data_IF_536028618401
#
_entry.id   IF_536028618401
#
_cell.length_a   1.000
_cell.length_b   1.000
_cell.length_c   1.000
_cell.angle_alpha   90.00
_cell.angle_beta   90.00
_cell.angle_gamma   90.00
#
_symmetry.space_group_name_H-M   'P 1'
#
loop_
_entity.id
_entity.type
_entity.pdbx_description
1 polymer ?
#
# COMPACT_ATOMS: atom_id res chain seq x y z
N UNK A 1 -57.18 -38.30 -28.22
CA UNK A 1 -56.68 -39.50 -28.20
C UNK A 1 -55.09 -38.89 -27.74
N UNK A 2 -53.95 -39.56 -27.44
CA UNK A 2 -52.63 -39.49 -27.05
C UNK A 2 -52.77 -39.17 -25.61
N UNK A 3 -51.98 -39.39 -25.08
CA UNK A 3 -52.02 -39.39 -23.22
C UNK A 3 -50.28 -39.79 -22.96
N UNK A 4 -49.59 -38.89 -21.86
CA UNK A 4 -48.26 -39.52 -20.99
C UNK A 4 -46.99 -39.57 -21.64
N UNK A 5 -46.17 -38.58 -21.60
CA UNK A 5 -44.80 -38.98 -20.88
C UNK A 5 -44.18 -37.87 -20.18
N UNK A 6 -44.71 -36.98 -19.05
CA UNK A 6 -44.09 -35.99 -18.42
C UNK A 6 -44.28 -36.16 -17.01
N UNK A 7 -43.36 -37.36 -16.29
CA UNK A 7 -43.23 -37.52 -15.04
C UNK A 7 -42.34 -38.67 -14.98
N UNK A 8 -41.39 -38.53 -13.70
CA UNK A 8 -40.03 -39.02 -13.72
C UNK A 8 -38.89 -39.22 -14.14
N UNK A 9 -38.32 -38.32 -13.19
CA UNK A 9 -37.20 -39.08 -12.71
C UNK A 9 -35.60 -38.07 -12.32
N UNK A 10 -36.09 -38.08 -11.02
CA UNK A 10 -34.91 -37.94 -9.89
C UNK A 10 -35.13 -36.58 -9.30
N UNK A 11 -35.36 -36.57 -8.40
CA UNK A 11 -35.17 -35.35 -6.74
C UNK A 11 -33.90 -36.16 -6.30
N UNK A 12 -32.80 -36.05 -6.85
CA UNK A 12 -31.73 -36.21 -6.04
C UNK A 12 -31.13 -34.77 -5.26
N UNK A 13 -31.71 -35.25 -4.20
CA UNK A 13 -30.90 -34.57 -2.79
C UNK A 13 -29.03 -34.47 -3.14
N UNK A 14 -29.13 -32.92 -2.66
CA UNK A 14 -27.93 -32.19 -2.78
C UNK A 14 -27.47 -32.37 -1.24
N UNK A 15 -27.06 -33.92 -1.14
CA UNK A 15 -26.37 -34.44 -0.84
C UNK A 15 -24.86 -34.78 -0.95
N UNK A 16 -24.00 -33.76 -2.03
CA UNK A 16 -22.60 -34.21 -1.94
C UNK A 16 -21.71 -33.43 -0.96
N UNK A 17 -20.15 -34.47 -1.30
CA UNK A 17 -19.32 -33.11 -0.90
C UNK A 17 -19.22 -31.86 -0.63
N UNK A 18 -19.53 -31.17 -1.88
CA UNK A 18 -19.96 -29.37 -2.05
C UNK A 18 -20.92 -29.25 -1.07
N UNK A 19 -22.37 -29.60 -0.71
CA UNK A 19 -22.95 -29.31 0.44
C UNK A 19 -22.32 -29.28 1.79
N UNK A 20 -21.70 -30.53 2.00
CA UNK A 20 -21.02 -30.81 3.42
C UNK A 20 -19.71 -29.57 4.12
N UNK A 21 -19.28 -29.45 2.52
CA UNK A 21 -18.27 -28.12 2.62
C UNK A 21 -18.89 -26.74 2.83
N UNK A 22 -19.67 -26.62 2.02
CA UNK A 22 -20.36 -25.40 2.74
C UNK A 22 -20.81 -25.24 3.67
N UNK A 23 -21.82 -26.22 4.67
CA UNK A 23 -21.98 -26.15 5.67
C UNK A 23 -21.26 -25.77 6.31
N UNK A 24 -20.33 -26.51 6.67
CA UNK A 24 -19.03 -27.03 7.83
C UNK A 24 -18.17 -25.36 7.31
N UNK A 25 -18.11 -24.72 6.42
CA UNK A 25 -17.49 -23.43 5.97
C UNK A 25 -18.93 -22.51 6.96
N UNK A 26 -20.21 -22.21 6.59
CA UNK A 26 -20.91 -21.17 7.33
C UNK A 26 -20.49 -21.15 9.19
N UNK A 27 -20.45 -22.79 9.64
CA UNK A 27 -20.39 -22.79 10.90
C UNK A 27 -18.62 -22.41 11.14
N UNK A 28 -17.35 -23.14 10.36
CA UNK A 28 -15.98 -22.39 10.68
C UNK A 28 -15.48 -20.63 10.68
N UNK A 29 -16.46 -20.16 9.47
CA UNK A 29 -16.31 -18.56 9.43
C UNK A 29 -16.66 -17.91 10.71
N UNK A 30 -18.00 -18.27 11.59
CA UNK A 30 -18.19 -17.67 12.75
C UNK A 30 -17.11 -17.90 13.59
N UNK A 31 -16.83 -18.99 14.19
CA UNK A 31 -15.91 -19.50 15.17
C UNK A 31 -14.70 -19.05 14.95
N UNK A 32 -13.98 -18.66 13.36
CA UNK A 32 -12.91 -18.17 13.16
C UNK A 32 -12.87 -16.67 13.20
N UNK A 33 -14.08 -15.95 13.28
CA UNK A 33 -14.00 -14.34 13.26
C UNK A 33 -14.71 -14.02 14.56
N UNK A 34 -15.18 -15.14 15.22
CA UNK A 34 -15.32 -14.82 16.88
C UNK A 34 -13.55 -15.21 17.36
N UNK A 35 -13.02 -15.80 17.27
CA UNK A 35 -11.71 -15.66 17.49
C UNK A 35 -10.58 -14.48 17.28
N UNK A 36 -10.64 -13.95 15.98
CA UNK A 36 -9.85 -12.97 15.81
C UNK A 36 -10.94 -11.69 16.81
N UNK A 37 -12.17 -11.57 16.52
CA UNK A 37 -12.59 -10.25 17.30
C UNK A 37 -12.74 -10.26 19.14
N UNK A 38 -12.22 -11.64 19.37
CA UNK A 38 -12.45 -12.01 21.42
C UNK A 38 -10.75 -11.42 21.22
N UNK A 39 -10.05 -10.60 20.91
CA UNK A 39 -9.17 -10.22 21.36
C UNK A 39 -9.66 -8.83 21.63
N UNK A 40 -11.25 -8.22 21.38
CA UNK A 40 -11.44 -6.88 21.55
C UNK A 40 -11.96 -6.95 23.03
N UNK A 41 -11.92 -7.58 23.97
CA UNK A 41 -11.68 -7.68 25.28
C UNK A 41 -11.14 -7.78 26.23
N UNK A 42 -9.90 -7.77 26.00
CA UNK A 42 -8.30 -8.38 26.79
C UNK A 42 -7.47 -6.93 27.32
N UNK A 43 -7.94 -6.03 28.25
CA UNK A 43 -6.89 -4.96 29.00
C UNK A 43 -5.77 -5.78 29.69
N UNK A 44 -5.51 -7.60 29.64
CA UNK A 44 -4.60 -7.74 30.35
C UNK A 44 -3.51 -8.81 29.43
N UNK A 45 -2.63 -8.77 28.19
CA UNK A 45 -1.71 -9.15 26.99
C UNK A 45 -1.24 -8.50 26.70
N UNK A 46 0.12 -9.03 26.44
CA UNK A 46 1.19 -8.84 26.18
C UNK A 46 0.97 -7.89 24.27
N UNK A 47 0.90 -7.22 24.18
CA UNK A 47 1.12 -6.47 22.66
C UNK A 47 2.41 -6.90 21.52
N UNK A 48 2.26 -7.95 21.07
CA UNK A 48 3.23 -8.39 20.08
C UNK A 48 3.68 -7.50 18.89
N UNK A 49 2.90 -6.80 18.55
CA UNK A 49 3.40 -5.44 17.53
C UNK A 49 4.26 -4.68 18.36
N UNK A 50 5.28 -5.04 19.33
CA UNK A 50 6.37 -4.58 19.87
C UNK A 50 7.63 -3.55 19.20
N UNK A 51 7.69 -2.66 18.72
CA UNK A 51 8.66 -2.21 18.49
C UNK A 51 9.87 -2.30 19.75
N UNK A 52 11.22 -2.28 19.91
CA UNK A 52 12.54 -2.58 21.03
C UNK A 52 11.93 -0.86 21.73
N UNK A 53 11.29 0.04 20.77
CA UNK A 53 10.58 1.43 21.70
C UNK A 53 9.74 1.41 22.80
N UNK A 54 8.70 0.41 22.84
CA UNK A 54 7.56 0.54 23.10
C UNK A 54 7.86 -0.36 24.99
N UNK A 55 9.24 -0.58 24.92
CA UNK A 55 9.62 -1.33 25.95
C UNK A 55 10.29 -0.68 26.82
N UNK A 56 11.35 0.34 25.79
CA UNK A 56 12.64 0.91 26.51
C UNK A 56 12.32 2.84 27.63
N UNK A 57 11.10 3.01 27.31
CA UNK A 57 10.28 4.09 27.91
C UNK A 57 10.66 4.14 29.62
N UNK A 58 10.56 2.30 30.01
CA UNK A 58 10.60 2.34 31.65
C UNK A 58 11.62 2.14 32.55
N UNK A 59 13.01 2.24 31.80
CA UNK A 59 14.36 2.01 32.41
C UNK A 59 15.06 2.97 32.91
N UNK A 60 14.80 4.46 32.79
CA UNK A 60 15.35 5.95 33.05
C UNK A 60 14.98 5.67 34.48
N UNK A 61 14.17 5.07 35.51
CA UNK A 61 14.10 5.82 37.01
C UNK A 61 14.02 4.91 37.71
N UNK A 62 14.80 3.57 37.60
CA UNK A 62 15.40 2.75 38.72
C UNK A 62 17.00 2.69 38.99
N UNK A 63 17.57 2.81 40.09
CA UNK A 63 18.74 3.00 40.53
C UNK A 63 19.87 1.50 40.19
N UNK A 64 20.56 2.29 39.88
CA UNK A 64 21.76 1.50 39.31
C UNK A 64 22.20 -0.16 39.70
N UNK A 65 22.65 -0.75 38.62
CA UNK A 65 23.03 -2.61 38.93
C UNK A 65 24.31 -2.48 39.11
N UNK A 66 24.57 -2.82 40.56
CA UNK A 66 25.80 -3.62 40.87
C UNK A 66 26.05 -4.49 39.38
N UNK A 67 27.60 -4.61 39.36
CA UNK A 67 27.87 -5.49 38.19
C UNK A 67 28.45 -6.62 38.52
N UNK A 68 27.49 -7.92 38.01
CA UNK A 68 27.86 -9.57 37.31
C UNK A 68 27.79 -9.64 36.46
N UNK A 69 28.45 -10.31 35.44
CA UNK A 69 28.10 -10.44 34.12
C UNK A 69 27.26 -11.29 34.07
N UNK A 70 26.14 -11.07 32.55
CA UNK A 70 25.33 -12.38 32.07
C UNK A 70 24.31 -11.14 31.27
N UNK A 71 24.21 -11.71 30.33
CA UNK A 71 23.68 -10.77 29.00
C UNK A 71 21.72 -10.83 29.50
N UNK A 72 21.16 -9.88 29.84
CA UNK A 72 20.04 -9.78 30.31
C UNK A 72 19.72 -9.45 28.99
N UNK A 73 18.75 -10.97 28.73
CA UNK A 73 17.23 -11.18 27.94
C UNK A 73 16.58 -10.02 28.47
N UNK A 74 16.23 -9.72 27.64
CA UNK A 74 14.96 -8.13 28.02
C UNK A 74 13.70 -8.98 27.49
N UNK A 75 13.02 -9.73 28.72
CA UNK A 75 11.88 -10.42 28.57
C UNK A 75 10.80 -9.78 28.25
N UNK A 76 10.11 -9.65 26.91
CA UNK A 76 9.23 -9.55 27.20
C UNK A 76 7.83 -9.20 27.74
N UNK A 77 8.03 -8.42 28.92
CA UNK A 77 7.27 -7.92 29.90
C UNK A 77 5.78 -7.39 29.56
N UNK A 78 4.80 -8.54 29.73
CA UNK A 78 3.36 -7.99 29.49
C UNK A 78 3.29 -6.55 30.40
N UNK A 79 3.01 -5.18 29.59
CA UNK A 79 2.71 -4.26 30.10
C UNK A 79 1.08 -4.40 29.73
N UNK A 80 0.48 -4.27 31.52
CA UNK A 80 -1.02 -3.92 31.70
C UNK A 80 -1.22 -2.62 31.46
N UNK A 81 -1.79 -2.23 30.37
CA UNK A 81 -2.40 -0.85 30.32
C UNK A 81 -3.07 0.00 31.69
N UNK A 82 -3.13 -0.80 32.46
CA UNK A 82 -3.84 -0.48 33.75
C UNK A 82 -2.90 0.15 34.78
N UNK A 83 -1.67 -0.25 34.25
CA UNK A 83 -0.79 -0.12 35.63
C UNK A 83 0.48 0.85 34.85
N UNK A 84 -0.34 1.55 33.92
CA UNK A 84 0.50 2.98 33.60
C UNK A 84 0.60 4.06 34.18
N UNK A 85 0.97 5.16 34.30
CA UNK A 85 0.96 6.33 34.83
C UNK A 85 0.67 6.95 33.49
N UNK A 86 -0.07 8.61 33.80
CA UNK A 86 -0.53 9.26 32.74
C UNK A 86 0.67 9.79 31.68
N UNK A 87 1.71 9.90 32.15
CA UNK A 87 3.33 10.13 31.34
C UNK A 87 3.44 9.14 30.72
N UNK A 88 3.41 7.80 31.18
CA UNK A 88 3.93 6.92 30.55
C UNK A 88 2.83 6.61 28.94
N UNK A 89 1.50 6.56 29.65
CA UNK A 89 0.56 6.57 28.30
C UNK A 89 0.60 7.68 27.40
N UNK A 90 0.69 8.87 27.43
CA UNK A 90 1.35 9.82 26.69
C UNK A 90 2.75 9.36 25.96
N UNK A 91 3.60 8.99 26.18
CA UNK A 91 4.41 8.42 26.13
C UNK A 91 4.09 7.81 25.07
N UNK A 92 4.03 6.16 25.31
CA UNK A 92 3.52 5.32 24.05
C UNK A 92 2.25 5.69 23.48
N UNK A 93 1.31 6.86 23.34
CA UNK A 93 0.61 6.98 22.45
C UNK A 93 1.51 7.59 21.58
N UNK A 94 2.87 8.81 21.87
CA UNK A 94 2.98 8.91 20.17
C UNK A 94 3.74 8.14 20.14
N UNK A 95 4.67 7.10 20.61
CA UNK A 95 4.81 5.94 19.64
C UNK A 95 4.07 5.13 18.85
N UNK A 96 3.20 4.50 19.29
CA UNK A 96 2.42 4.02 18.72
C UNK A 96 1.68 4.78 17.37
N UNK A 97 0.96 6.14 18.03
CA UNK A 97 0.82 6.78 16.24
C UNK A 97 1.97 7.05 15.02
N UNK A 98 3.15 6.84 15.44
CA UNK A 98 4.36 6.88 14.53
C UNK A 98 4.00 5.79 13.93
N UNK A 99 3.98 4.71 14.55
CA UNK A 99 4.26 3.13 13.90
C UNK A 99 2.86 3.08 13.34
N UNK A 100 1.67 3.73 13.84
CA UNK A 100 0.20 3.71 13.39
C UNK A 100 -0.02 4.58 11.85
N UNK A 101 1.27 5.39 11.91
CA UNK A 101 0.90 6.47 10.85
C UNK A 101 1.65 5.77 9.41
N UNK A 102 2.94 5.10 9.91
CA UNK A 102 4.05 4.39 8.38
C UNK A 102 3.12 2.71 7.94
N UNK A 103 2.09 1.88 9.11
CA UNK A 103 1.31 0.78 8.83
C UNK A 103 0.54 1.52 7.91
N UNK A 104 -0.40 2.61 8.11
CA UNK A 104 -1.37 3.34 7.46
C UNK A 104 -0.88 3.42 6.05
N UNK A 105 0.49 4.05 6.03
CA UNK A 105 0.48 4.34 5.12
C UNK A 105 1.08 3.35 3.69
N UNK A 106 1.32 2.34 4.30
CA UNK A 106 1.65 1.30 3.34
C UNK A 106 0.50 0.47 3.31
N UNK A 107 -0.33 0.41 4.40
CA UNK A 107 -1.60 -0.18 3.94
C UNK A 107 -2.40 0.43 2.28
N UNK A 108 -2.39 2.20 2.67
CA UNK A 108 -3.11 2.83 1.81
C UNK A 108 -2.35 2.60 0.11
N UNK A 109 -0.85 2.41 0.25
CA UNK A 109 -0.43 2.32 -1.20
C UNK A 109 -0.42 0.87 -1.60
N UNK A 110 -0.55 -0.39 -0.64
CA UNK A 110 -1.09 -1.56 -1.22
C UNK A 110 -2.29 -1.25 -1.65
N UNK A 111 -3.24 -1.03 -1.13
CA UNK A 111 -4.57 -0.70 -1.60
C UNK A 111 -4.78 0.24 -2.74
N UNK A 112 -4.29 1.28 -3.17
CA UNK A 112 -3.71 1.95 -4.38
C UNK A 112 -3.23 0.81 -5.45
N UNK A 113 -2.54 0.35 -5.26
CA UNK A 113 -1.77 -0.79 -6.03
C UNK A 113 -2.93 -1.80 -6.52
N UNK A 114 -3.30 -2.52 -5.38
CA UNK A 114 -4.54 -3.77 -5.39
C UNK A 114 -5.84 -2.53 -6.29
N UNK A 115 -6.38 -1.73 -6.25
CA UNK A 115 -7.50 -1.26 -7.12
C UNK A 115 -6.86 -1.11 -8.71
N UNK A 116 -5.15 -0.63 -8.89
CA UNK A 116 -4.95 -0.19 -10.12
C UNK A 116 -5.13 -1.41 -10.82
N UNK A 117 -4.43 -2.63 -10.63
CA UNK A 117 -4.60 -3.88 -10.58
C UNK A 117 -5.84 -4.74 -10.98
N UNK A 118 -6.81 -4.51 -10.62
CA UNK A 118 -8.15 -4.65 -10.42
C UNK A 118 -8.30 -5.74 -9.43
N UNK A 119 -7.94 -5.63 -8.06
CA UNK A 119 -7.77 -6.75 -7.23
C UNK A 119 -8.51 -5.83 -6.11
N UNK A 120 -9.99 -7.19 -5.87
CA UNK A 120 -10.62 -6.56 -5.15
C UNK A 120 -10.41 -7.00 -3.53
N UNK A 121 -10.87 -5.46 -2.65
CA UNK A 121 -10.44 -5.63 -1.13
C UNK A 121 -11.58 -6.02 -0.46
N UNK A 122 -11.24 -7.24 0.20
CA UNK A 122 -12.48 -7.81 0.83
C UNK A 122 -12.79 -6.87 2.08
N UNK A 123 -14.13 -6.53 2.57
CA UNK A 123 -14.40 -5.63 3.49
C UNK A 123 -14.94 -6.24 4.91
N UNK A 124 -14.80 -8.13 4.72
CA UNK A 124 -14.78 -8.87 5.75
C UNK A 124 -13.74 -8.32 7.05
N UNK A 125 -14.19 -8.85 8.51
CA UNK A 125 -13.15 -8.78 9.26
C UNK A 125 -11.62 -9.58 9.13
N UNK A 126 -11.60 -9.97 8.16
CA UNK A 126 -10.46 -10.51 7.58
C UNK A 126 -9.60 -9.91 6.67
N UNK A 127 -10.40 -8.70 6.05
CA UNK A 127 -9.70 -8.23 4.81
C UNK A 127 -9.31 -6.62 4.75
N UNK A 128 -8.26 -6.57 4.50
CA UNK A 128 -7.69 -5.12 4.73
C UNK A 128 -8.78 -3.81 4.13
N UNK A 129 -9.72 -3.85 3.25
CA UNK A 129 -10.55 -2.80 3.22
C UNK A 129 -11.12 -2.21 4.86
N UNK A 130 -11.49 -3.61 5.80
CA UNK A 130 -12.26 -3.48 6.94
C UNK A 130 -11.44 -2.61 7.47
N UNK A 131 -9.90 -3.05 7.68
CA UNK A 131 -9.15 -2.45 8.81
C UNK A 131 -8.56 -1.08 8.62
N UNK A 132 -8.64 -0.77 7.44
CA UNK A 132 -8.20 0.64 6.30
C UNK A 132 -9.97 1.44 7.14
N UNK A 133 -10.53 1.07 6.58
CA UNK A 133 -12.07 1.97 7.04
C UNK A 133 -11.74 1.76 8.70
N UNK A 134 -11.96 0.97 9.28
CA UNK A 134 -11.42 1.38 11.02
C UNK A 134 -10.70 2.00 11.41
N UNK A 135 -8.98 2.16 10.70
CA UNK A 135 -8.02 2.81 11.01
C UNK A 135 -8.57 4.35 10.87
N UNK A 136 -9.20 4.48 9.64
CA UNK A 136 -10.04 6.21 9.14
C UNK A 136 -10.95 6.31 10.07
N UNK A 137 -11.55 5.71 10.33
CA UNK A 137 -12.97 6.31 11.42
C UNK A 137 -12.25 6.36 12.34
N UNK A 138 -11.07 5.86 13.18
CA UNK A 138 -10.86 5.79 15.02
C UNK A 138 -9.41 6.97 14.65
N UNK A 139 -9.00 7.48 13.55
CA UNK A 139 -7.67 8.48 13.41
C UNK A 139 -7.55 9.43 14.57
N UNK A 140 -8.66 9.86 15.17
CA UNK A 140 -9.02 10.80 16.23
C UNK A 140 -9.37 10.29 17.44
N UNK A 141 -9.61 8.52 17.63
CA UNK A 141 -9.40 8.11 18.91
C UNK A 141 -7.99 8.75 19.86
N UNK A 142 -8.81 8.87 20.82
CA UNK A 142 -7.43 9.03 22.24
C UNK A 142 -7.27 7.95 22.89
N UNK A 143 -7.90 6.63 22.79
CA UNK A 143 -7.98 5.53 23.52
C UNK A 143 -6.79 4.92 22.93
N UNK A 144 -5.52 4.72 23.96
CA UNK A 144 -4.93 3.63 23.15
C UNK A 144 -4.88 2.28 23.09
N UNK A 145 -5.81 1.68 23.88
CA UNK A 145 -6.01 0.67 23.54
C UNK A 145 -6.63 0.48 21.98
N UNK A 146 -8.07 1.06 22.16
CA UNK A 146 -8.18 0.90 20.75
C UNK A 146 -7.60 1.33 19.34
N UNK A 147 -6.43 2.05 19.83
CA UNK A 147 -5.60 2.28 18.49
C UNK A 147 -4.50 1.10 18.46
N UNK A 148 -3.97 0.81 19.60
CA UNK A 148 -2.89 -0.25 19.40
C UNK A 148 -3.77 -1.43 18.75
N UNK A 149 -5.15 -2.04 18.85
CA UNK A 149 -5.82 -3.13 18.49
C UNK A 149 -5.53 -2.71 17.32
N UNK A 150 -6.61 -1.71 16.80
CA UNK A 150 -6.20 -1.23 14.80
C UNK A 150 -5.09 -1.56 14.43
N UNK A 151 -3.77 -1.01 15.09
CA UNK A 151 -2.49 -0.98 14.53
C UNK A 151 -2.32 -2.35 14.35
N UNK A 152 -2.10 -3.47 15.20
CA UNK A 152 -1.89 -5.17 15.52
C UNK A 152 -2.48 -5.77 14.16
N UNK A 153 -4.14 -5.24 14.11
CA UNK A 153 -4.84 -6.28 12.92
C UNK A 153 -4.46 -5.78 11.45
N UNK A 154 -4.23 -4.37 10.89
CA UNK A 154 -3.83 -3.80 10.33
C UNK A 154 -2.58 -3.84 9.45
N UNK A 155 -1.61 -4.13 10.58
CA UNK A 155 -0.28 -4.45 10.61
C UNK A 155 -0.09 -6.21 9.84
N UNK A 156 -0.91 -6.93 10.69
CA UNK A 156 -0.77 -8.14 10.05
C UNK A 156 -1.77 -8.53 8.76
N UNK A 157 -2.79 -8.15 8.50
CA UNK A 157 -3.40 -7.89 7.25
C UNK A 157 -2.35 -7.29 6.30
N UNK A 158 -2.03 -6.11 6.18
CA UNK A 158 -1.23 -5.74 4.82
C UNK A 158 0.02 -6.56 4.98
N UNK A 159 0.49 -6.86 5.85
CA UNK A 159 1.68 -8.12 5.88
C UNK A 159 1.58 -9.43 5.37
N UNK A 160 0.18 -9.87 5.79
CA UNK A 160 0.18 -11.12 5.02
C UNK A 160 -0.43 -10.78 3.56
N UNK A 161 -0.93 -9.93 3.24
CA UNK A 161 -1.18 -9.77 1.78
C UNK A 161 -0.11 -9.58 0.64
N UNK A 162 0.65 -8.33 1.42
CA UNK A 162 2.02 -7.87 0.63
C UNK A 162 2.37 -8.95 0.07
N UNK A 163 2.95 -10.26 1.33
CA UNK A 163 3.61 -11.24 1.11
C UNK A 163 3.21 -12.43 -0.21
N UNK A 164 2.02 -12.36 0.21
CA UNK A 164 1.22 -13.43 -1.06
C UNK A 164 0.93 -13.14 -1.95
N UNK A 165 0.39 -11.67 -2.44
CA UNK A 165 0.65 -10.88 -3.58
C UNK A 165 1.93 -10.47 -4.20
N UNK A 166 2.70 -10.63 -3.52
CA UNK A 166 4.59 -10.43 -4.21
C UNK A 166 4.71 -11.86 -5.09
N UNK A 167 4.23 -13.17 -4.54
CA UNK A 167 4.58 -14.29 -5.06
C UNK A 167 3.81 -14.20 -6.41
N UNK A 168 2.54 -13.79 -6.74
CA UNK A 168 1.82 -13.86 -7.95
C UNK A 168 2.93 -12.36 -8.60
N UNK A 169 3.04 -11.49 -7.97
CA UNK A 169 4.30 -10.36 -9.00
C UNK A 169 5.06 -10.97 -9.53
N UNK A 170 6.25 -11.90 -8.82
CA UNK A 170 7.44 -12.51 -9.18
C UNK A 170 6.88 -13.15 -10.54
N UNK A 171 5.74 -14.53 -10.30
CA UNK A 171 5.66 -15.19 -11.14
C UNK A 171 4.73 -14.97 -12.55
N UNK A 172 4.67 -13.56 -12.49
CA UNK A 172 4.35 -12.47 -14.23
C UNK A 172 5.53 -12.19 -14.50
N UNK A 173 6.37 -11.67 -13.20
CA UNK A 173 7.60 -11.06 -14.15
C UNK A 173 8.75 -11.97 -14.28
N UNK A 174 8.37 -13.12 -14.02
CA UNK A 174 9.15 -14.32 -14.93
C UNK A 174 9.22 -14.80 -16.14
N UNK A 175 7.68 -13.79 -16.39
CA UNK A 175 7.55 -14.12 -17.88
C UNK A 175 8.12 -13.02 -18.88
N UNK A 176 8.75 -13.31 -19.24
CA UNK A 176 9.75 -12.55 -20.59
C UNK A 176 8.76 -12.01 -21.62
N UNK A 177 7.72 -11.19 -21.29
CA UNK A 177 7.16 -10.45 -22.56
C UNK A 177 7.60 -9.29 -22.65
N UNK A 178 7.94 -8.80 -23.94
CA UNK A 178 8.66 -7.64 -24.32
C UNK A 178 7.36 -6.51 -24.61
N UNK A 179 5.95 -5.98 -23.57
CA UNK A 179 5.44 -5.14 -23.73
C UNK A 179 6.17 -3.44 -23.79
N UNK A 180 6.55 -3.33 -24.81
CA UNK A 180 6.58 -1.93 -25.12
C UNK A 180 5.58 -0.99 -24.77
N UNK A 181 5.52 -0.35 -23.99
CA UNK A 181 4.81 0.58 -23.71
C UNK A 181 4.36 1.58 -25.06
N UNK A 182 3.70 1.32 -25.97
CA UNK A 182 3.65 2.18 -27.20
C UNK A 182 3.16 3.83 -26.17
N UNK A 183 4.04 4.76 -25.91
CA UNK A 183 3.86 6.03 -25.11
C UNK A 183 3.00 6.23 -25.75
N UNK A 184 1.98 6.60 -25.90
CA UNK A 184 0.69 7.87 -26.60
C UNK A 184 0.83 8.72 -25.86
N UNK A 185 0.24 9.61 -26.81
CA UNK A 185 1.13 11.04 -26.07
C UNK A 185 -0.14 11.81 -24.77
N UNK A 186 -0.59 10.61 -24.49
CA UNK A 186 -1.95 11.40 -23.51
C UNK A 186 -0.97 11.23 -22.53
N UNK A 187 -1.80 11.95 -21.37
CA UNK A 187 -1.51 11.94 -19.58
C UNK A 187 -1.81 10.95 -19.08
N UNK A 188 -1.94 9.72 -19.35
CA UNK A 188 -2.61 8.78 -18.82
C UNK A 188 -1.09 8.24 -17.78
N UNK A 189 -1.69 7.53 -16.39
CA UNK A 189 -1.08 7.20 -15.77
C UNK A 189 -0.86 6.06 -15.84
N UNK A 190 0.39 4.99 -15.91
CA UNK A 190 0.65 3.57 -16.37
C UNK A 190 1.09 3.06 -14.96
N UNK A 191 0.48 1.72 -15.01
CA UNK A 191 0.52 0.94 -13.76
C UNK A 191 2.19 0.45 -14.12
N UNK A 192 3.16 0.22 -12.89
CA UNK A 192 4.69 -0.19 -13.47
C UNK A 192 4.58 -1.41 -13.59
N UNK A 193 5.71 -1.86 -14.65
CA UNK A 193 5.77 -3.46 -14.76
C UNK A 193 6.24 -4.31 -13.47
N UNK A 194 6.19 -5.48 -13.97
CA UNK A 194 5.85 -6.38 -12.65
C UNK A 194 7.16 -6.59 -11.71
N UNK A 195 8.42 -6.54 -12.57
CA UNK A 195 9.91 -5.93 -11.71
C UNK A 195 10.04 -5.30 -10.79
N UNK A 196 9.46 -4.02 -11.48
CA UNK A 196 9.20 -2.70 -10.69
C UNK A 196 8.53 -2.60 -9.71
N UNK A 197 7.39 -3.09 -9.55
CA UNK A 197 6.21 -3.87 -8.61
C UNK A 197 6.96 -4.36 -7.42
N UNK A 198 7.29 -5.34 -7.89
CA UNK A 198 8.26 -6.17 -7.30
C UNK A 198 9.10 -5.75 -6.11
N UNK A 199 9.75 -4.70 -6.70
CA UNK A 199 10.75 -3.96 -6.16
C UNK A 199 9.79 -3.31 -4.65
N UNK A 200 9.24 -2.23 -4.93
CA UNK A 200 8.07 -1.79 -4.45
C UNK A 200 7.47 -2.16 -3.22
N UNK A 201 7.02 -3.47 -3.60
CA UNK A 201 6.59 -4.40 -2.71
C UNK A 201 7.66 -4.99 -1.85
N UNK A 202 8.74 -5.25 -1.91
CA UNK A 202 9.50 -5.72 -0.92
C UNK A 202 9.74 -4.26 -0.45
N UNK A 203 10.12 -2.83 -0.93
CA UNK A 203 10.10 -2.13 0.32
C UNK A 203 8.94 -2.08 1.28
N UNK A 204 8.00 -2.17 0.85
CA UNK A 204 7.28 -2.50 1.75
C UNK A 204 7.12 -3.11 2.83
N UNK A 205 7.38 -4.05 2.37
CA UNK A 205 7.72 -5.51 3.30
C UNK A 205 8.88 -5.13 4.07
N UNK A 206 9.79 -4.24 3.87
CA UNK A 206 10.92 -4.68 4.67
C UNK A 206 10.68 -3.68 5.26
N UNK A 207 10.04 -2.28 5.20
CA UNK A 207 9.56 -1.65 6.25
C UNK A 207 9.13 -1.82 7.33
N UNK A 208 7.95 -2.95 7.20
CA UNK A 208 7.22 -3.81 8.08
C UNK A 208 7.86 -4.76 8.67
N UNK A 209 9.08 -5.35 8.15
CA UNK A 209 10.22 -5.92 8.65
C UNK A 209 10.76 -5.41 9.81
N UNK A 210 11.02 -4.20 9.48
CA UNK A 210 11.64 -3.28 10.27
C UNK A 210 11.49 -3.40 11.81
N UNK A 211 12.18 -3.79 12.62
CA UNK A 211 12.75 -3.72 14.65
C UNK A 211 11.53 -2.59 15.28
N UNK A 212 11.79 -1.16 13.90
CA UNK A 212 11.30 -0.32 14.67
C UNK A 212 9.68 -0.20 14.40
N UNK A 213 9.17 -1.02 13.42
CA UNK A 213 7.39 -1.75 13.54
C UNK A 213 7.34 -2.65 14.19
N UNK A 214 7.84 -3.92 14.07
CA UNK A 214 7.64 -4.84 14.60
C UNK A 214 8.72 -5.75 14.89
N UNK A 215 9.29 -6.10 16.06
CA UNK A 215 10.21 -6.89 16.23
C UNK A 215 9.93 -8.43 16.52
N UNK A 216 8.97 -9.22 17.47
CA UNK A 216 8.23 -10.20 17.46
C UNK A 216 6.88 -10.64 16.19
N UNK A 217 6.77 -11.42 15.87
CA UNK A 217 6.14 -11.66 14.04
C UNK A 217 5.56 -12.77 15.02
N UNK A 218 3.96 -12.48 14.72
CA UNK A 218 3.25 -13.73 14.98
C UNK A 218 2.82 -14.35 13.72
N UNK A 219 3.81 -15.37 13.54
CA UNK A 219 3.71 -16.31 11.94
C UNK A 219 2.24 -16.84 12.10
N UNK A 220 1.67 -17.29 13.05
CA UNK A 220 0.34 -17.95 13.47
C UNK A 220 -0.98 -17.27 12.98
N UNK A 221 -0.86 -15.68 13.27
CA UNK A 221 -1.73 -15.05 12.66
C UNK A 221 -1.59 -14.41 11.88
N UNK A 222 -0.52 -14.52 10.95
CA UNK A 222 -0.02 -14.55 9.42
C UNK A 222 -0.74 -15.20 8.69
N UNK A 223 -0.20 -16.54 9.35
CA UNK A 223 -0.62 -17.55 8.27
C UNK A 223 -2.40 -17.71 8.07
N UNK A 224 -3.13 -17.26 9.49
CA UNK A 224 -4.69 -17.04 9.23
C UNK A 224 -5.17 -16.66 8.57
N UNK A 225 -4.58 -15.36 8.45
CA UNK A 225 -4.86 -14.16 7.71
C UNK A 225 -4.41 -14.36 5.98
N UNK A 226 -3.32 -14.96 5.63
CA UNK A 226 -3.32 -15.52 4.20
C UNK A 226 -4.18 -16.87 3.77
N UNK A 227 -4.25 -17.73 5.12
CA UNK A 227 -5.74 -18.86 4.98
C UNK A 227 -7.10 -18.14 4.44
N UNK A 228 -7.72 -17.24 5.21
CA UNK A 228 -8.64 -16.98 4.92
C UNK A 228 -8.55 -16.08 3.34
N UNK A 229 -7.34 -15.30 2.91
CA UNK A 229 -7.75 -14.49 2.07
C UNK A 229 -7.80 -15.76 1.05
N UNK A 230 -6.54 -16.80 0.61
CA UNK A 230 -6.89 -17.86 -0.42
C UNK A 230 -7.85 -18.78 -0.56
N UNK A 231 -8.27 -19.11 0.31
CA UNK A 231 -10.16 -19.64 0.75
C UNK A 231 -10.82 -18.52 -0.07
N UNK A 232 -11.03 -17.31 0.13
CA UNK A 232 -11.86 -16.27 -0.57
C UNK A 232 -11.41 -16.39 -2.09
N UNK A 233 -10.37 -16.39 -2.42
CA UNK A 233 -9.60 -16.37 -3.60
C UNK A 233 -10.34 -17.88 -4.81
N UNK A 234 -9.85 -19.10 -4.33
CA UNK A 234 -10.50 -20.09 -4.54
C UNK A 234 -12.09 -20.16 -4.80
N UNK A 235 -12.95 -19.80 -3.63
CA UNK A 235 -14.55 -20.04 -3.69
C UNK A 235 -14.41 -18.93 -5.10
N UNK A 236 -14.28 -17.96 -5.37
CA UNK A 236 -14.30 -16.57 -6.06
C UNK A 236 -13.98 -17.88 -7.76
N UNK A 237 -12.88 -18.24 -8.14
CA UNK A 237 -12.48 -18.38 -9.09
C UNK A 237 -13.30 -20.06 -9.09
N UNK A 238 -13.90 -20.90 -8.32
CA UNK A 238 -15.02 -21.88 -8.62
C UNK A 238 -16.04 -21.64 -9.24
N UNK A 239 -16.80 -19.75 -8.68
CA UNK A 239 -17.94 -19.37 -9.58
C UNK A 239 -17.32 -18.56 -11.18
N UNK A 240 -16.17 -18.54 -11.48
CA UNK A 240 -16.12 -17.84 -12.57
C UNK A 240 -15.83 -18.66 -13.45
N UNK A 241 -16.24 -20.39 -13.30
CA UNK A 241 -16.02 -21.50 -14.71
C UNK A 241 -14.63 -22.00 -14.33
N UNK A 242 -14.30 -23.32 -14.85
CA UNK A 242 -13.89 -24.11 -15.30
C UNK A 242 -12.22 -22.88 -15.32
N UNK A 243 -11.19 -23.85 -15.15
CA UNK A 243 -10.00 -22.88 -15.37
C UNK A 243 -9.55 -23.25 -16.90
N UNK A 244 -9.00 -22.12 -17.55
CA UNK A 244 -8.67 -22.12 -18.95
C UNK A 244 -7.44 -22.10 -19.06
N UNK A 245 -6.84 -23.17 -19.73
CA UNK A 245 -5.12 -23.09 -19.47
C UNK A 245 -4.68 -22.10 -21.05
N UNK A 246 -5.58 -22.28 -22.27
CA UNK A 246 -5.56 -22.05 -23.11
C UNK A 246 -5.46 -20.09 -23.34
N UNK A 247 -4.42 -19.72 -22.94
CA UNK A 247 -4.35 -18.08 -23.42
C UNK A 247 -3.62 -17.57 -24.54
N UNK A 248 -4.63 -16.62 -25.17
CA UNK A 248 -3.91 -15.64 -26.41
C UNK A 248 -2.24 -15.71 -26.07
N UNK A 249 -1.95 -15.13 -25.36
CA UNK A 249 -0.19 -14.83 -24.73
C UNK A 249 0.53 -16.39 -24.18
N UNK A 250 -0.09 -17.51 -24.41
CA UNK A 250 0.37 -18.40 -23.90
C UNK A 250 1.34 -17.97 -22.09
N UNK A 251 0.55 -17.46 -21.56
CA UNK A 251 1.51 -17.50 -20.46
C UNK A 251 0.75 -17.80 -19.32
N UNK A 252 -0.50 -18.50 -19.42
CA UNK A 252 -1.07 -19.25 -17.92
C UNK A 252 -0.32 -20.60 -18.60
N UNK A 253 -0.45 -21.31 -19.72
CA UNK A 253 0.53 -22.25 -19.58
C UNK A 253 1.64 -22.83 -18.98
N UNK A 254 2.14 -21.18 -19.02
CA UNK A 254 3.76 -21.05 -18.86
C UNK A 254 3.70 -20.77 -17.20
N UNK A 255 2.77 -19.76 -16.33
CA UNK A 255 2.95 -19.79 -15.25
C UNK A 255 2.25 -21.34 -14.44
N UNK A 256 1.28 -21.77 -14.90
CA UNK A 256 0.49 -22.88 -14.50
C UNK A 256 2.21 -24.06 -14.50
N UNK A 257 2.71 -24.43 -15.39
CA UNK A 257 4.12 -25.16 -15.51
C UNK A 257 4.74 -25.20 -14.36
N UNK A 258 5.29 -23.63 -14.14
CA UNK A 258 6.09 -22.79 -13.05
C UNK A 258 5.50 -23.97 -11.80
N UNK A 259 4.19 -23.30 -11.17
CA UNK A 259 3.77 -23.57 -9.92
C UNK A 259 3.16 -24.97 -9.62
N UNK A 260 2.88 -25.99 -10.73
CA UNK A 260 2.65 -27.12 -10.93
C UNK A 260 3.91 -27.80 -10.31
N UNK A 261 5.10 -27.40 -10.94
CA UNK A 261 6.41 -28.19 -10.84
C UNK A 261 6.95 -27.98 -9.09
N UNK A 262 6.58 -28.18 -8.16
CA UNK A 262 7.06 -28.00 -6.95
C UNK A 262 8.85 -27.97 -6.72
N UNK A 263 9.06 -28.61 -7.69
CA UNK A 263 11.26 -28.59 -7.63
C UNK A 263 11.80 -27.37 -8.46
N UNK A 264 10.57 -26.52 -8.92
CA UNK A 264 11.08 -25.11 -9.69
C UNK A 264 11.79 -24.22 -8.68
N UNK A 265 12.33 -22.84 -8.79
CA UNK A 265 13.29 -22.47 -7.88
C UNK A 265 11.98 -21.51 -7.41
N UNK A 266 10.97 -21.33 -8.13
CA UNK A 266 10.12 -20.33 -7.63
C UNK A 266 9.42 -20.68 -6.72
N UNK A 267 8.74 -22.42 -6.84
CA UNK A 267 7.80 -22.32 -5.74
C UNK A 267 8.58 -22.94 -4.45
N UNK A 268 9.46 -23.87 -4.57
CA UNK A 268 11.35 -23.53 -3.70
C UNK A 268 11.66 -22.45 -2.84
N UNK A 269 11.33 -21.76 -3.20
CA UNK A 269 11.54 -20.11 -2.85
C UNK A 269 10.27 -19.65 -1.89
N UNK A 270 8.93 -19.51 -2.71
CA UNK A 270 7.92 -19.28 -2.14
C UNK A 270 7.22 -19.95 -0.38
N UNK A 271 7.60 -21.68 -1.17
CA UNK A 271 7.34 -22.82 0.16
C UNK A 271 7.90 -22.51 1.57
N UNK A 272 9.58 -21.69 1.23
CA UNK A 272 10.12 -21.27 2.27
C UNK A 272 9.87 -19.93 3.10
N UNK A 273 9.23 -19.36 2.21
CA UNK A 273 8.61 -17.92 2.69
C UNK A 273 7.05 -17.60 3.55
N UNK A 274 6.54 -18.47 2.71
CA UNK A 274 4.83 -18.78 3.00
C UNK A 274 4.49 -20.22 3.62
N UNK A 275 4.28 -20.66 4.35
CA UNK A 275 3.48 -21.69 5.64
C UNK A 275 2.56 -22.40 4.61
N UNK A 276 1.60 -21.48 4.67
CA UNK A 276 0.52 -22.40 3.23
C UNK A 276 0.39 -22.29 1.97
N UNK A 277 1.90 -21.92 1.10
CA UNK A 277 2.45 -21.81 -0.40
C UNK A 277 2.07 -23.11 -0.89
N UNK A 278 2.72 -24.58 -0.36
CA UNK A 278 1.64 -25.80 -0.90
C UNK A 278 0.30 -25.92 -0.91
N UNK A 279 -0.50 -25.31 -0.18
CA UNK A 279 -1.68 -25.76 0.17
C UNK A 279 -2.28 -24.93 -1.13
N UNK A 280 -1.93 -23.63 -2.15
CA UNK A 280 -1.83 -23.14 -3.14
C UNK A 280 -2.73 -24.04 -4.03
N UNK A 281 -3.63 -23.86 -4.94
CA UNK A 281 -3.86 -24.47 -6.29
C UNK A 281 -3.34 -23.71 -7.52
N UNK A 282 -2.63 -24.49 -8.63
CA UNK A 282 -1.87 -24.06 -9.41
C UNK A 282 -2.65 -23.26 -10.37
N UNK A 283 -3.79 -23.25 -10.25
CA UNK A 283 -4.76 -22.60 -11.16
C UNK A 283 -5.17 -21.17 -10.92
N UNK A 284 -5.13 -20.65 -9.16
CA UNK A 284 -5.51 -19.54 -8.46
C UNK A 284 -4.44 -19.28 -8.62
N UNK A 285 -3.09 -19.61 -8.55
CA UNK A 285 -1.61 -18.58 -8.49
C UNK A 285 -0.88 -18.31 -9.78
N UNK A 286 -1.93 -19.11 -10.76
CA UNK A 286 -1.72 -18.79 -11.85
C UNK A 286 -2.81 -17.45 -12.97
N UNK A 287 -3.86 -17.48 -12.21
CA UNK A 287 -5.36 -16.32 -12.15
C UNK A 287 -4.81 -15.29 -11.71
N UNK A 288 -4.44 -15.18 -10.30
CA UNK A 288 -3.84 -14.15 -9.55
C UNK A 288 -2.72 -13.68 -10.22
N UNK A 289 -1.45 -14.33 -10.75
CA UNK A 289 -0.73 -13.81 -11.15
C UNK A 289 -0.79 -12.86 -12.74
N UNK A 290 -1.44 -13.34 -13.12
CA UNK A 290 -1.95 -12.57 -14.76
C UNK A 290 -2.86 -11.36 -14.44
N UNK A 291 -2.97 -10.77 -13.55
CA UNK A 291 -3.37 -9.43 -13.47
C UNK A 291 -2.60 -8.37 -13.46
N UNK A 292 -1.59 -8.91 -13.18
CA UNK A 292 -0.58 -7.86 -12.88
C UNK A 292 0.50 -7.79 -14.53
N UNK A 293 -0.55 -8.21 -15.90
CA UNK A 293 -0.29 -7.49 -17.17
C UNK A 293 -0.65 -6.17 -17.49
N UNK A 294 -1.80 -5.75 -16.41
CA UNK A 294 -2.82 -4.62 -16.60
C UNK A 294 -1.52 -3.51 -16.69
N UNK A 295 -1.79 -2.61 -17.79
CA UNK A 295 -0.80 -1.17 -17.82
C UNK A 295 -1.60 -0.06 -17.24
N UNK A 296 -2.81 0.06 -17.42
CA UNK A 296 -3.91 1.06 -17.63
C UNK A 296 -4.60 0.43 -15.85
N UNK A 297 -5.01 1.84 -15.38
CA UNK A 297 -5.42 1.44 -14.06
C UNK A 297 -6.99 0.80 -14.14
N UNK A 298 -6.81 -0.21 -13.87
CA UNK A 298 -8.79 -0.51 -13.95
C UNK A 298 -9.76 -0.08 -12.59
N UNK A 299 -9.11 0.44 -11.37
CA UNK A 299 -9.98 1.16 -10.64
C UNK A 299 -8.83 2.22 -10.45
N UNK A 300 -9.87 3.52 -10.00
CA UNK A 300 -9.32 4.62 -9.01
C UNK A 300 -10.18 4.98 -7.98
N UNK A 301 -9.76 5.27 -6.57
CA UNK A 301 -10.42 5.87 -5.52
C UNK A 301 -11.04 7.24 -6.06
N UNK A 302 -11.63 7.22 -5.24
CA UNK A 302 -12.18 8.91 -5.19
C UNK A 302 -11.23 9.96 -4.72
N UNK A 303 -10.82 10.92 -4.95
CA UNK A 303 -9.95 11.84 -4.55
C UNK A 303 -10.65 13.34 -4.38
N UNK A 304 -10.07 13.89 -3.42
CA UNK A 304 -10.46 15.34 -3.10
C UNK A 304 -10.92 16.34 -4.02
N UNK A 305 -9.80 16.36 -5.20
CA UNK A 305 -10.10 17.21 -5.93
C UNK A 305 -10.22 16.87 -7.61
N UNK A 306 -11.06 17.19 -8.54
CA UNK A 306 -11.01 16.67 -9.26
C UNK A 306 -9.89 17.23 -10.53
N UNK A 307 -9.95 16.29 -11.33
CA UNK A 307 -8.42 16.64 -12.41
C UNK A 307 -8.82 18.24 -12.77
N UNK A 308 -9.76 18.56 -13.50
CA UNK A 308 -10.21 19.56 -13.95
C UNK A 308 -10.77 21.03 -12.83
N UNK A 309 -10.42 20.80 -11.65
CA UNK A 309 -10.34 21.71 -10.68
C UNK A 309 -9.14 21.76 -10.38
N UNK A 310 -7.98 21.45 -10.58
CA UNK A 310 -7.00 21.54 -10.52
C UNK A 310 -6.56 23.15 -10.51
N UNK A 311 -6.10 23.84 -9.77
CA UNK A 311 -5.40 24.99 -9.98
C UNK A 311 -4.36 25.13 -10.95
N UNK A 312 -4.49 24.55 -11.94
CA UNK A 312 -3.33 24.91 -13.22
C UNK A 312 -3.43 26.43 -13.87
N UNK A 313 -2.31 27.15 -14.20
CA UNK A 313 -2.20 28.16 -14.24
C UNK A 313 -2.74 28.35 -15.89
N UNK A 314 -3.63 29.07 -16.72
CA UNK A 314 -3.76 29.35 -18.35
C UNK A 314 -2.80 29.77 -18.64
N UNK A 315 -1.38 29.21 -19.25
CA UNK A 315 -0.56 30.13 -19.98
C UNK A 315 -0.70 31.02 -21.21
N UNK A 316 -1.38 30.49 -21.53
CA UNK A 316 -2.34 31.94 -22.57
C UNK A 316 -2.70 33.20 -21.64
N UNK A 317 -3.42 33.46 -20.95
CA UNK A 317 -3.64 34.37 -19.68
C UNK A 317 -2.29 35.08 -19.30
N UNK A 318 -1.28 34.61 -19.20
CA UNK A 318 -0.03 35.13 -18.82
C UNK A 318 0.52 36.30 -19.81
N UNK A 319 1.22 37.49 -19.38
CA UNK A 319 1.33 38.69 -20.06
C UNK A 319 2.62 38.18 -20.76
N UNK A 320 2.76 37.95 -22.06
CA UNK A 320 4.05 37.29 -22.87
C UNK A 320 5.59 37.91 -22.53
N UNK A 321 5.79 39.23 -21.76
CA UNK A 321 6.70 39.57 -21.67
C UNK A 321 7.28 38.93 -20.28
N UNK A 322 6.33 38.55 -19.33
CA UNK A 322 6.68 37.60 -18.11
C UNK A 322 6.98 36.26 -18.89
N UNK A 323 6.03 35.42 -19.19
CA UNK A 323 6.25 34.76 -20.16
C UNK A 323 8.07 34.27 -20.91
N UNK A 324 7.96 35.12 -21.71
CA UNK A 324 9.49 35.12 -22.41
C UNK A 324 10.50 34.90 -21.01
N UNK A 325 10.26 36.04 -20.20
CA UNK A 325 11.75 35.66 -19.07
C UNK A 325 11.74 34.37 -18.03
N UNK A 326 10.48 34.10 -17.84
CA UNK A 326 10.33 33.02 -17.20
C UNK A 326 10.62 31.41 -18.06
N UNK A 327 10.45 31.84 -19.51
CA UNK A 327 10.98 30.71 -20.79
C UNK A 327 12.80 30.80 -20.53
N UNK A 328 13.22 32.11 -20.80
CA UNK A 328 14.86 32.45 -20.65
C UNK A 328 15.23 31.43 -19.59
N UNK A 329 14.74 31.45 -18.47
CA UNK A 329 15.14 31.30 -16.65
C UNK A 329 14.92 29.86 -16.95
N UNK A 330 13.87 29.34 -17.57
CA UNK A 330 13.92 27.62 -17.46
C UNK A 330 14.56 27.00 -18.54
N UNK A 331 15.08 27.51 -19.72
CA UNK A 331 16.71 27.54 -20.61
C UNK A 331 17.86 27.83 -20.13
N UNK A 332 17.79 28.46 -18.89
CA UNK A 332 18.67 28.88 -18.36
C UNK A 332 19.53 27.63 -17.20
N UNK A 333 18.43 27.30 -16.38
CA UNK A 333 18.52 26.33 -15.46
C UNK A 333 18.84 24.90 -15.82
N UNK A 334 17.68 24.92 -16.95
CA UNK A 334 18.03 23.31 -17.83
C UNK A 334 19.45 23.29 -18.68
N UNK A 335 19.64 24.33 -19.16
CA UNK A 335 21.66 24.32 -19.70
C UNK A 335 22.40 23.85 -18.41
N UNK A 336 22.04 24.52 -16.98
CA UNK A 336 22.67 24.45 -15.95
C UNK A 336 22.56 22.66 -15.66
N UNK A 337 21.24 22.14 -15.53
CA UNK A 337 21.44 21.25 -15.55
C UNK A 337 22.34 19.75 -15.91
N UNK A 338 21.89 19.88 -17.13
CA UNK A 338 22.92 18.94 -18.41
C UNK A 338 24.11 19.44 -18.16
N UNK A 339 24.93 20.31 -17.82
CA UNK A 339 26.23 20.46 -17.28
C UNK A 339 26.52 20.12 -16.49
N UNK A 340 25.92 19.95 -15.22
CA UNK A 340 26.21 19.58 -14.01
C UNK A 340 25.44 17.73 -13.91
N UNK A 341 24.90 17.45 -14.82
CA UNK A 341 23.99 15.95 -14.96
C UNK A 341 23.31 15.57 -14.29
N UNK A 342 22.49 16.95 -13.79
CA UNK A 342 21.41 16.69 -13.03
C UNK A 342 19.88 16.65 -13.37
N UNK A 343 19.16 16.42 -13.28
CA UNK A 343 17.80 16.99 -13.98
C UNK A 343 17.21 18.05 -13.46
N UNK A 344 16.80 18.57 -14.30
CA UNK A 344 15.97 20.20 -14.47
C UNK A 344 15.31 20.60 -12.91
N UNK A 345 14.31 19.40 -12.91
CA UNK A 345 13.24 18.92 -11.32
C UNK A 345 14.61 19.21 -9.85
N UNK A 346 15.41 18.26 -10.36
CA UNK A 346 16.58 18.27 -9.26
C UNK A 346 16.76 19.98 -8.55
N UNK A 347 17.52 20.43 -9.97
CA UNK A 347 17.73 21.86 -9.74
C UNK A 347 16.75 23.33 -9.45
N UNK A 348 15.61 22.67 -9.45
CA UNK A 348 14.41 23.68 -9.11
C UNK A 348 14.00 23.23 -7.64
N UNK A 349 14.47 22.22 -7.06
CA UNK A 349 14.56 21.39 -5.31
C UNK A 349 15.85 22.36 -4.48
N UNK A 350 16.85 21.97 -5.39
CA UNK A 350 17.62 22.54 -4.44
C UNK A 350 18.14 23.86 -4.23
N UNK A 351 17.35 24.55 -5.35
CA UNK A 351 16.95 26.45 -5.67
C UNK A 351 16.12 26.87 -4.43
N UNK A 352 16.42 26.77 -2.83
CA UNK A 352 15.23 27.32 -1.99
C UNK A 352 14.90 28.75 -2.14
N UNK A 353 14.89 29.73 -3.41
CA UNK A 353 14.36 30.69 -4.18
C UNK A 353 12.94 30.18 -4.98
N UNK A 354 12.95 28.95 -5.79
CA UNK A 354 12.35 28.38 -6.40
C UNK A 354 11.31 27.88 -5.71
N UNK A 355 9.80 28.47 -5.80
CA UNK A 355 8.47 28.17 -5.14
C UNK A 355 8.01 26.98 -5.88
N UNK A 356 8.11 25.90 -5.53
CA UNK A 356 7.86 24.45 -6.48
C UNK A 356 6.14 24.14 -6.72
N UNK A 357 5.12 24.93 -5.92
CA UNK A 357 3.90 24.98 -6.18
C UNK A 357 4.02 25.75 -7.58
N UNK A 358 4.44 26.82 -7.71
CA UNK A 358 4.57 27.56 -8.84
C UNK A 358 4.98 27.20 -9.97
N UNK A 359 6.00 26.21 -10.04
CA UNK A 359 6.29 25.76 -11.12
C UNK A 359 5.30 24.63 -11.57
N UNK A 360 4.72 23.66 -10.71
CA UNK A 360 3.71 22.88 -11.08
C UNK A 360 2.84 23.16 -11.44
N UNK A 361 1.74 24.62 -11.09
CA UNK A 361 0.79 25.09 -11.75
C UNK A 361 1.13 25.22 -13.03
N UNK A 362 2.50 25.99 -13.17
CA UNK A 362 2.80 26.01 -14.85
C UNK A 362 2.85 24.80 -15.78
N UNK A 363 2.71 23.72 -15.12
CA UNK A 363 2.46 22.06 -15.97
C UNK A 363 4.66 22.09 -15.58
N UNK A 364 5.25 22.52 -15.06
CA UNK A 364 6.66 22.21 -15.30
C UNK A 364 7.02 21.31 -14.54
N UNK A 365 8.47 20.89 -14.88
CA UNK A 365 8.89 19.63 -14.24
C UNK A 365 9.72 19.80 -12.69
N UNK A 366 9.17 19.06 -12.04
CA UNK A 366 10.15 19.17 -10.34
C UNK A 366 10.51 17.97 -10.47
N UNK A 367 10.43 16.90 -11.23
CA UNK A 367 10.68 15.28 -10.39
C UNK A 367 12.01 15.25 -10.51
N UNK A 368 12.26 14.09 -9.32
CA UNK A 368 13.91 13.48 -9.18
C UNK A 368 14.13 13.01 -10.31
N UNK A 369 15.68 13.03 -10.42
CA UNK A 369 16.19 12.82 -11.66
C UNK A 369 16.15 10.76 -11.66
N UNK A 370 15.12 10.29 -11.03
CA UNK A 370 15.05 8.90 -10.63
C UNK A 370 13.73 8.75 -11.60
N UNK A 371 13.12 10.20 -11.82
CA UNK A 371 11.88 9.64 -13.03
C UNK A 371 12.03 9.73 -14.71
N UNK A 372 10.94 8.64 -14.74
CA UNK A 372 11.52 8.78 -16.66
C UNK A 372 11.03 9.84 -17.64
N UNK A 373 10.40 11.10 -17.06
CA UNK A 373 10.31 12.04 -17.56
C UNK A 373 11.60 12.75 -17.30
N UNK A 374 12.03 12.89 -16.36
CA UNK A 374 13.26 13.91 -15.79
C UNK A 374 14.33 14.19 -17.27
N UNK A 375 14.86 13.03 -18.05
CA UNK A 375 15.71 13.22 -18.97
C UNK A 375 14.75 14.50 -19.66
N UNK A 376 13.40 13.77 -20.32
CA UNK A 376 13.12 14.52 -21.23
C UNK A 376 12.35 16.09 -20.95
N UNK A 377 12.25 16.23 -19.91
CA UNK A 377 11.67 17.95 -19.33
C UNK A 377 13.04 18.74 -19.17
N UNK A 378 14.13 18.17 -19.07
CA UNK A 378 15.57 18.88 -18.93
C UNK A 378 16.14 19.45 -20.35
N UNK A 379 15.72 18.33 -21.21
CA UNK A 379 16.18 18.68 -22.56
C UNK A 379 15.16 19.81 -23.33
N UNK A 380 14.17 19.43 -23.07
CA UNK A 380 12.91 20.22 -23.65
C UNK A 380 12.12 21.12 -22.40
N UNK A 381 12.69 22.29 -21.84
CA UNK A 381 12.64 23.02 -20.65
C UNK A 381 10.82 23.15 -20.69
N UNK A 382 10.34 23.78 -21.96
CA UNK A 382 9.11 24.53 -22.60
C UNK A 382 8.21 22.89 -22.23
N UNK A 383 8.43 21.80 -22.28
CA UNK A 383 7.45 21.07 -22.51
C UNK A 383 7.13 20.61 -21.00
N UNK A 384 5.60 20.76 -21.63
CA UNK A 384 4.34 20.20 -20.10
C UNK A 384 4.97 18.68 -19.85
N UNK A 385 5.09 18.86 -18.76
CA UNK A 385 5.68 17.40 -17.57
C UNK A 385 4.40 16.69 -17.55
N UNK A 386 4.30 15.16 -17.74
CA UNK A 386 3.60 14.35 -17.72
C UNK A 386 3.29 14.20 -16.06
N UNK A 387 4.13 14.60 -15.44
CA UNK A 387 4.12 14.46 -13.75
C UNK A 387 3.79 15.23 -12.87
N UNK A 388 3.25 16.85 -13.79
CA UNK A 388 2.40 17.85 -13.42
C UNK A 388 1.24 17.45 -12.64
N UNK A 389 0.40 16.74 -12.94
CA UNK A 389 -0.98 16.68 -11.88
C UNK A 389 -0.91 15.89 -10.76
N UNK A 390 0.19 14.92 -10.56
CA UNK A 390 0.65 14.58 -9.53
C UNK A 390 1.73 15.24 -8.60
N UNK A 391 2.11 15.70 -9.08
CA UNK A 391 3.24 16.78 -8.24
C UNK A 391 2.16 17.89 -7.36
N UNK A 392 1.34 18.56 -8.42
CA UNK A 392 0.13 19.49 -7.72
C UNK A 392 -0.39 18.81 -7.10
N UNK A 393 -1.04 17.92 -6.71
CA UNK A 393 -1.17 17.00 -5.62
C UNK A 393 -0.87 17.09 -4.22
N UNK A 394 0.24 16.62 -4.66
CA UNK A 394 1.31 16.56 -3.39
C UNK A 394 2.06 18.05 -2.74
N UNK A 395 2.09 18.81 -4.02
CA UNK A 395 2.34 20.23 -3.21
C UNK A 395 1.40 20.90 -2.55
N UNK A 396 -0.07 20.66 -2.89
CA UNK A 396 -1.42 21.47 -2.42
C UNK A 396 -1.57 20.25 -1.30
N UNK A 397 -1.18 19.28 -0.69
CA UNK A 397 -1.45 18.79 0.25
C UNK A 397 -0.40 18.91 1.58
N UNK A 398 0.15 19.12 0.71
CA UNK A 398 2.05 19.64 1.96
C UNK A 398 1.50 20.98 2.52
N UNK A 399 1.12 21.94 1.10
CA UNK A 399 0.83 23.15 1.95
C UNK A 399 -0.81 23.71 2.36
N UNK A 400 -1.46 22.55 2.46
CA UNK A 400 -2.34 22.90 3.48
C UNK A 400 -2.59 22.86 4.68
N UNK A 401 -3.36 23.89 5.46
CA UNK A 401 -2.75 24.25 6.75
C UNK A 401 -3.76 23.82 8.00
N UNK A 402 -4.61 23.07 7.05
CA UNK A 402 -5.75 22.17 8.02
C UNK A 402 -6.55 21.22 6.96
N UNK A 403 -7.44 20.56 7.46
CA UNK A 403 -8.49 19.53 7.06
C UNK A 403 -8.93 19.93 5.84
N UNK A 404 -9.28 21.22 5.93
CA UNK A 404 -10.44 21.88 4.71
C UNK A 404 -12.03 21.37 4.56
N UNK A 405 -12.26 21.23 3.16
CA UNK A 405 -13.91 20.58 3.03
C UNK A 405 -13.86 19.25 2.66
N UNK A 406 -13.16 18.31 2.68
CA UNK A 406 -12.89 17.05 1.99
C UNK A 406 -12.72 16.06 3.22
N UNK A 407 -13.23 14.90 3.37
CA UNK A 407 -12.96 13.86 4.15
C UNK A 407 -11.70 13.14 4.19
N UNK A 408 -11.28 12.40 5.32
CA UNK A 408 -9.58 12.30 5.63
C UNK A 408 -9.45 11.34 4.94
N UNK A 409 -10.40 10.02 3.93
CA UNK A 409 -10.16 8.78 2.88
C UNK A 409 -9.85 9.99 1.96
N UNK A 410 -10.57 10.91 1.59
CA UNK A 410 -10.75 11.62 0.18
C UNK A 410 -9.38 11.84 0.27
N UNK A 411 -8.26 12.84 1.43
CA UNK A 411 -6.98 13.36 1.47
C UNK A 411 -6.65 12.52 1.35
N UNK A 412 -6.14 11.22 1.92
CA UNK A 412 -5.30 10.37 1.87
C UNK A 412 -5.27 9.48 0.65
N UNK A 413 -6.20 9.58 -0.46
CA UNK A 413 -6.75 8.75 -1.32
C UNK A 413 -5.52 9.82 -2.51
N UNK A 414 -5.68 11.16 -2.43
CA UNK A 414 -5.24 12.00 -3.29
C UNK A 414 -3.74 11.80 -3.42
N UNK A 415 -3.19 11.75 -1.65
CA UNK A 415 -1.60 12.09 -1.67
C UNK A 415 -1.45 10.80 -1.69
N UNK A 416 -1.89 9.78 -1.51
CA UNK A 416 -1.32 8.16 -1.91
C UNK A 416 -1.46 7.65 -3.24
N UNK A 417 -2.53 7.83 -4.35
CA UNK A 417 -2.71 7.80 -5.93
C UNK A 417 -1.31 8.76 -6.40
N UNK A 418 -1.29 9.91 -5.68
CA UNK A 418 -0.33 10.71 -6.59
C UNK A 418 0.97 10.53 -6.18
N UNK A 419 1.71 9.86 -4.57
CA UNK A 419 2.58 8.96 -4.56
C UNK A 419 2.97 7.90 -5.30
N UNK A 420 1.74 6.93 -5.73
CA UNK A 420 2.11 5.59 -6.22
C UNK A 420 2.19 6.02 -7.63
N UNK A 421 1.82 6.77 -7.81
CA UNK A 421 2.12 7.63 -9.50
C UNK A 421 3.21 7.61 -9.84
N UNK A 422 3.91 8.32 -8.24
CA UNK A 422 5.22 8.75 -8.50
C UNK A 422 6.54 7.63 -8.28
N UNK A 423 5.85 6.05 -7.82
CA UNK A 423 6.66 4.60 -7.61
C UNK A 423 6.36 4.59 -8.94
N UNK A 424 5.41 4.48 -9.86
CA UNK A 424 5.30 4.23 -10.93
C UNK A 424 6.16 4.97 -12.18
N UNK A 425 6.19 6.03 -11.75
CA UNK A 425 6.51 7.25 -12.91
C UNK A 425 8.10 6.65 -13.20
N UNK A 426 9.06 5.68 -12.14
CA UNK A 426 10.25 5.87 -11.58
C UNK A 426 10.89 4.93 -12.83
N UNK A 427 12.44 5.37 -13.62
CA UNK A 427 12.95 4.69 -14.20
C UNK A 427 12.84 2.88 -13.53
N UNK A 428 12.91 1.78 -14.49
CA UNK A 428 12.99 0.33 -14.17
C UNK A 428 13.80 0.19 -13.42
N UNK A 429 15.31 0.81 -13.75
CA UNK A 429 16.54 0.84 -13.46
C UNK A 429 16.76 2.04 -12.16
N UNK A 430 15.75 2.21 -11.66
CA UNK A 430 15.91 3.09 -10.38
C UNK A 430 16.31 2.82 -9.28
N UNK A 431 17.50 3.44 -8.40
CA UNK A 431 18.05 1.85 -7.47
C UNK A 431 16.94 2.66 -6.05
N UNK A 432 16.96 1.23 -5.24
CA UNK A 432 16.73 0.96 -4.26
C UNK A 432 16.18 2.62 -3.35
N UNK A 433 17.46 2.90 -2.89
CA UNK A 433 17.27 4.31 -2.10
C UNK A 433 16.06 5.69 -2.69
N UNK A 434 16.30 5.83 -3.74
CA UNK A 434 15.45 6.48 -4.80
C UNK A 434 14.16 6.34 -4.50
N UNK A 435 13.45 4.77 -4.66
CA UNK A 435 12.20 4.31 -4.47
C UNK A 435 11.78 4.60 -2.75
N UNK A 436 12.66 4.51 -1.80
CA UNK A 436 12.88 4.05 -0.23
C UNK A 436 12.07 6.20 0.07
N UNK A 437 13.18 7.04 -0.93
CA UNK A 437 13.00 8.88 -0.59
C UNK A 437 11.44 8.98 -1.26
N UNK A 438 11.09 8.34 -2.38
CA UNK A 438 9.87 8.37 -2.42
C UNK A 438 9.09 8.11 -1.67
N UNK A 439 8.83 7.24 -0.84
CA UNK A 439 7.98 6.46 -0.14
C UNK A 439 7.83 7.19 1.19
N UNK A 440 9.00 7.55 1.44
CA UNK A 440 9.52 8.69 3.19
C UNK A 440 8.37 9.86 2.35
N UNK A 441 8.73 10.79 0.89
CA UNK A 441 7.82 11.43 1.13
C UNK A 441 6.26 11.25 1.14
N UNK A 442 5.85 9.67 1.16
CA UNK A 442 4.59 9.99 0.25
C UNK A 442 4.22 9.61 2.61
N UNK A 443 4.92 9.28 3.08
CA UNK A 443 4.79 9.23 4.61
C UNK A 443 5.01 10.46 5.54
N UNK A 444 5.71 11.00 5.04
CA UNK A 444 5.75 12.48 5.78
C UNK A 444 4.38 13.22 4.89
N UNK A 445 3.80 13.36 3.93
CA UNK A 445 2.74 13.87 3.70
C UNK A 445 1.23 13.07 4.39
N UNK A 446 1.44 12.00 4.90
CA UNK A 446 0.17 10.94 5.39
C UNK A 446 -0.19 11.75 6.76
N UNK A 447 1.52 11.62 7.46
CA UNK A 447 1.96 12.33 8.58
C UNK A 447 1.01 13.34 8.85
N UNK A 448 1.50 14.16 8.09
CA UNK A 448 0.55 15.52 8.22
C UNK A 448 -0.77 15.60 8.24
N UNK A 449 -1.17 14.75 7.33
CA UNK A 449 -2.87 14.05 7.20
C UNK A 449 -3.16 14.28 8.30
N UNK A 450 -2.37 13.19 8.99
CA UNK A 450 -2.91 12.33 10.03
C UNK A 450 -2.68 13.45 11.58
N UNK A 451 -1.71 14.49 11.20
CA UNK A 451 -1.98 15.25 12.61
C UNK A 451 -3.05 16.23 12.70
N UNK A 452 -3.20 16.48 11.04
CA UNK A 452 -4.33 17.89 10.74
C UNK A 452 -5.84 17.10 11.30
N UNK A 453 -5.98 15.59 11.00
CA UNK A 453 -7.19 15.34 11.66
C UNK A 453 -7.46 15.23 13.14
N UNK A 454 -6.33 15.23 13.42
CA UNK A 454 -6.44 14.67 15.16
C UNK A 454 -6.63 16.01 16.14
N UNK A 455 -6.02 16.62 15.70
CA UNK A 455 -5.92 18.59 16.08
C UNK A 455 -7.33 19.08 15.90
N UNK A 456 -8.14 18.64 15.27
CA UNK A 456 -9.68 18.69 15.58
C UNK A 456 -10.67 18.51 16.63
N UNK A 457 -9.70 16.91 17.02
CA UNK A 457 -10.34 16.49 17.99
C UNK A 457 -10.31 17.57 19.54
N UNK A 458 -8.69 18.07 19.63
CA UNK A 458 -8.32 18.99 20.60
C UNK A 458 -9.79 20.51 21.02
N UNK A 459 -10.17 20.80 19.52
CA UNK A 459 -10.99 21.90 19.53
C UNK A 459 -11.91 21.96 19.76
N UNK A 460 -12.70 20.95 19.72
CA UNK A 460 -14.18 20.47 20.08
C UNK A 460 -14.35 19.78 22.05
N UNK A 461 -13.08 19.96 22.38
CA UNK A 461 -13.32 20.03 23.74
C UNK A 461 -13.13 20.88 24.78
N UNK A 462 -12.73 22.56 23.93
CA UNK A 462 -12.99 23.49 24.48
C UNK A 462 -13.97 24.46 24.38
N UNK A 463 -15.22 23.81 23.42
CA UNK A 463 -16.57 25.19 23.51
C UNK A 463 -17.45 24.43 24.51
#
# INVERSE_FOLDING_TARGET
>A
MTTSLYSELHEESLEGPLAEIMRQNGNLDKNSEFFLTSSLKRHSRPYRVSSGEWVTAVTSNSPSPSPTYGASRVTSQVLSLDDLTNDEIATHFVVVLKIFSQIYAIAKLAQIAFMGYGIELDNSETGLRYWIDRAETNIATDNLGELITIVEHLFYVVYARIKLEMAGIELCALYKMETRPAMTKDRQFYMPEPNHLYRIFLLFKDILDSPGICEERDNDLISRFMENYVRMLICKDARLGPFCIDDILGYRRYAYSIVNNRHSTYCKKWDSLISIFPDFPPETMTVLSERYFTMTPKQVPDCDIPVNELPFTNLELIDPVLREKQIILDHRIGTLAKLEGKSIGDCRRDDGKIRLLHEVKHSKCICKSACVCARKCTYDVERRCPCAERQLRMQLAMNRKGVGRFEFSDRVNTVTLAGFQGLAAMKGDAREDAIAEEIIDIFEIISMEIHKERLIGDVVNWV
#
